data_IF_340177828916
#
_entry.id   IF_340177828916
#
_cell.length_a   1.000
_cell.length_b   1.000
_cell.length_c   1.000
_cell.angle_alpha   90.00
_cell.angle_beta   90.00
_cell.angle_gamma   90.00
#
_symmetry.space_group_name_H-M   'P 1'
#
loop_
_entity.id
_entity.type
_entity.pdbx_description
1 polymer ?
#
# COMPACT_ATOMS: atom_id res chain seq x y z
N UNK A 1 -17.66 14.72 -23.23
CA UNK A 1 -17.22 14.62 -21.55
C UNK A 1 -17.14 15.85 -20.83
N UNK A 2 -17.93 16.09 -19.85
CA UNK A 2 -18.24 17.37 -19.04
C UNK A 2 -17.49 17.47 -17.72
N UNK A 3 -16.53 18.16 -17.28
CA UNK A 3 -15.81 18.45 -16.02
C UNK A 3 -17.04 19.22 -14.92
N UNK A 4 -17.40 17.84 -14.06
CA UNK A 4 -18.00 18.57 -12.94
C UNK A 4 -17.76 19.25 -11.72
N UNK A 5 -16.33 18.92 -11.65
CA UNK A 5 -15.72 19.80 -10.39
C UNK A 5 -14.49 19.54 -10.28
N UNK A 6 -13.34 20.31 -9.67
CA UNK A 6 -12.15 19.82 -9.30
C UNK A 6 -11.80 20.15 -7.99
N UNK A 7 -10.23 19.56 -7.07
CA UNK A 7 -9.83 19.87 -5.82
C UNK A 7 -8.79 19.77 -5.93
N UNK A 8 -8.08 20.91 -5.82
CA UNK A 8 -6.67 21.11 -5.53
C UNK A 8 -5.92 20.59 -4.47
N UNK A 9 -6.46 20.16 -3.43
CA UNK A 9 -5.94 19.04 -2.20
C UNK A 9 -5.25 20.01 -1.23
N UNK A 10 -6.03 21.20 -1.23
CA UNK A 10 -5.01 22.08 -0.11
C UNK A 10 -2.80 22.02 -0.99
N UNK A 11 -3.12 21.78 -2.21
CA UNK A 11 -1.82 22.23 -3.08
C UNK A 11 -0.68 20.87 -3.11
N UNK A 12 -1.46 19.64 -2.43
CA UNK A 12 -0.88 18.29 -2.06
C UNK A 12 -1.39 17.33 -3.34
N UNK A 13 -1.29 17.61 -4.80
CA UNK A 13 -1.89 16.84 -5.83
C UNK A 13 -0.79 15.57 -6.04
N UNK A 14 0.03 15.33 -5.60
CA UNK A 14 0.83 14.24 -5.46
C UNK A 14 0.57 12.73 -5.16
N UNK A 15 -0.82 12.84 -5.88
CA UNK A 15 -1.13 11.55 -5.51
C UNK A 15 -0.37 9.88 -5.88
N UNK A 16 -0.62 9.05 -4.86
CA UNK A 16 -0.15 7.49 -5.24
C UNK A 16 -0.68 6.58 -6.16
N UNK A 17 -0.91 5.89 -6.80
CA UNK A 17 -1.57 4.69 -7.49
C UNK A 17 -2.99 3.96 -6.27
N UNK A 18 -2.84 3.96 -5.12
CA UNK A 18 -3.76 3.40 -4.14
C UNK A 18 -5.11 4.96 -4.55
N UNK A 19 -6.08 4.24 -4.65
CA UNK A 19 -7.49 5.13 -4.22
C UNK A 19 -8.59 4.08 -3.99
N UNK A 20 -9.63 4.71 -2.94
CA UNK A 20 -10.31 3.47 -2.73
C UNK A 20 -11.77 4.76 -2.52
N UNK A 21 -12.80 3.82 -2.91
CA UNK A 21 -14.33 4.83 -2.64
C UNK A 21 -14.67 3.67 -1.34
N UNK A 22 -15.02 4.74 -0.34
CA UNK A 22 -16.37 4.29 0.78
C UNK A 22 -17.27 5.14 1.03
N UNK A 23 -18.54 3.69 1.07
CA UNK A 23 -19.86 4.08 1.39
C UNK A 23 -19.75 3.92 2.61
N UNK A 24 -19.78 5.49 3.52
CA UNK A 24 -20.24 5.07 5.24
C UNK A 24 -21.50 5.20 5.50
N UNK A 25 -21.97 4.51 7.03
CA UNK A 25 -23.30 4.22 7.72
C UNK A 25 -24.05 5.45 7.35
N UNK A 26 -23.76 6.80 7.52
CA UNK A 26 -24.50 7.92 7.33
C UNK A 26 -24.83 8.22 5.68
N UNK A 27 -24.41 7.39 4.60
CA UNK A 27 -24.48 7.80 3.31
C UNK A 27 -23.61 8.48 2.54
N UNK A 28 -22.78 8.73 3.32
CA UNK A 28 -21.59 9.93 2.17
C UNK A 28 -20.68 8.72 1.72
N UNK A 29 -19.70 9.63 0.35
CA UNK A 29 -19.00 8.61 -0.64
C UNK A 29 -17.77 9.48 -0.27
N UNK A 30 -16.70 8.55 0.36
CA UNK A 30 -15.29 9.65 0.72
C UNK A 30 -14.50 8.36 -0.18
N UNK A 31 -14.10 9.82 -1.13
CA UNK A 31 -12.87 9.11 -2.03
C UNK A 31 -11.48 9.29 -1.06
N UNK A 32 -10.85 7.89 -0.68
CA UNK A 32 -9.85 7.98 0.01
C UNK A 32 -8.21 7.91 -0.94
N UNK A 33 -7.14 8.32 -1.13
CA UNK A 33 -6.48 8.46 -1.87
C UNK A 33 -4.93 8.56 -1.37
N UNK A 34 -4.38 7.57 -1.56
CA UNK A 34 -2.86 7.74 -1.25
C UNK A 34 -1.80 8.88 -2.02
N UNK A 35 -1.22 9.36 -1.23
CA UNK A 35 -0.29 10.24 -1.54
C UNK A 35 1.49 9.04 -2.01
N UNK A 36 1.82 9.92 -3.11
CA UNK A 36 3.40 8.89 -3.42
C UNK A 36 4.11 9.55 -2.98
N UNK A 37 4.77 10.91 -2.05
CA UNK A 37 5.48 11.23 -1.78
C UNK A 37 5.02 11.82 -0.33
N UNK A 38 5.93 11.63 0.81
CA UNK A 38 5.92 12.75 1.99
C UNK A 38 5.63 14.11 1.20
N UNK A 39 5.03 15.15 2.32
CA UNK A 39 4.65 15.22 3.38
C UNK A 39 3.21 14.61 3.83
N UNK A 40 2.33 14.17 2.90
CA UNK A 40 1.76 13.56 3.06
C UNK A 40 1.26 12.22 2.98
N UNK A 41 0.52 11.23 3.82
CA UNK A 41 0.40 10.12 3.64
C UNK A 41 -0.90 9.81 3.22
N UNK A 42 -2.49 9.92 3.35
CA UNK A 42 -3.06 9.85 2.65
C UNK A 42 -4.14 11.59 2.77
N UNK A 43 -5.27 11.20 2.13
CA UNK A 43 -6.52 12.24 1.73
C UNK A 43 -7.67 11.33 1.81
N UNK A 44 -8.78 11.94 2.38
CA UNK A 44 -10.33 11.28 2.66
C UNK A 44 -11.23 12.75 2.12
N UNK A 45 -11.61 12.53 0.70
CA UNK A 45 -12.30 13.71 0.12
C UNK A 45 -13.93 12.87 0.01
N UNK A 46 -14.50 13.84 0.69
CA UNK A 46 -16.32 14.09 0.63
C UNK A 46 -16.70 14.09 -0.92
N UNK A 47 -17.35 12.95 -1.95
CA UNK A 47 -17.52 13.01 -3.01
C UNK A 47 -19.25 13.04 -3.34
N UNK A 48 -19.99 12.93 -2.02
CA UNK A 48 -21.35 12.70 -1.97
C UNK A 48 -21.96 13.60 -3.21
N UNK A 49 -21.81 15.08 -3.03
CA UNK A 49 -22.15 15.43 -3.97
C UNK A 49 -20.52 15.26 -5.25
N UNK A 50 -20.54 14.94 -6.69
CA UNK A 50 -19.91 14.79 -7.26
C UNK A 50 -19.17 16.35 -7.81
N UNK A 51 -19.85 17.12 -8.03
CA UNK A 51 -20.05 18.84 -8.33
C UNK A 51 -19.31 19.81 -7.18
N UNK A 52 -19.41 19.38 -5.85
CA UNK A 52 -18.81 19.78 -4.54
C UNK A 52 -17.89 19.24 -3.67
N UNK A 53 -16.53 18.45 -4.41
CA UNK A 53 -15.72 17.53 -3.65
C UNK A 53 -15.10 18.70 -2.21
N UNK A 54 -15.34 17.99 -1.37
CA UNK A 54 -14.35 18.79 -0.10
C UNK A 54 -13.84 17.71 0.39
N UNK A 55 -12.49 18.34 0.52
CA UNK A 55 -11.07 17.52 1.61
C UNK A 55 -11.68 17.59 3.42
N UNK A 56 -12.08 16.22 3.73
CA UNK A 56 -12.60 16.49 4.86
C UNK A 56 -11.35 15.32 5.88
N UNK A 57 -10.48 15.10 5.27
CA UNK A 57 -8.69 15.02 6.02
C UNK A 57 -7.80 14.86 5.05
N UNK A 58 -6.62 15.25 6.22
CA UNK A 58 -5.36 15.16 4.87
C UNK A 58 -4.22 14.77 6.18
N UNK A 59 -3.83 13.74 6.42
CA UNK A 59 -2.98 13.16 6.98
C UNK A 59 -1.04 13.51 6.61
N UNK A 60 -0.54 13.45 7.71
CA UNK A 60 1.10 13.70 7.11
C UNK A 60 1.93 12.75 7.54
N UNK A 61 3.12 12.13 6.72
CA UNK A 61 4.10 11.25 6.73
C UNK A 61 4.79 11.61 8.14
N UNK A 62 5.57 10.47 8.92
CA UNK A 62 6.11 10.72 10.08
C UNK A 62 7.57 11.53 10.12
N UNK A 63 7.65 11.01 8.57
CA UNK A 63 9.20 12.00 7.74
C UNK A 63 9.15 11.97 6.31
N UNK A 64 9.88 12.08 5.85
CA UNK A 64 10.55 12.64 4.90
C UNK A 64 11.30 11.70 3.55
N UNK A 65 11.64 10.50 4.15
CA UNK A 65 11.87 9.42 3.67
C UNK A 65 10.94 7.90 3.65
N UNK A 66 9.30 8.70 3.87
CA UNK A 66 8.35 7.69 3.07
C UNK A 66 7.74 8.14 2.50
N UNK A 67 6.78 7.22 1.86
CA UNK A 67 5.92 7.06 0.59
C UNK A 67 4.58 6.55 0.77
N UNK A 68 3.40 6.38 0.90
CA UNK A 68 2.47 6.18 1.22
C UNK A 68 1.65 5.82 -0.41
N UNK A 69 2.27 5.21 -1.49
CA UNK A 69 2.14 4.97 -2.45
C UNK A 69 0.06 4.89 -3.12
N UNK A 70 0.45 3.74 -1.71
CA UNK A 70 -1.01 2.44 -1.88
C UNK A 70 -2.03 2.82 -0.72
N UNK A 71 -2.94 2.62 -0.80
CA UNK A 71 -4.14 2.51 0.50
C UNK A 71 -5.16 1.62 -0.85
N UNK A 72 -6.12 1.12 0.32
CA UNK A 72 -7.65 -0.21 -0.33
C UNK A 72 -7.90 0.48 0.77
N UNK A 73 -9.49 0.10 0.60
CA UNK A 73 -10.95 0.00 1.71
C UNK A 73 -11.90 -1.21 1.35
N UNK A 74 -11.91 -1.48 2.81
CA UNK A 74 -13.18 -2.54 2.91
C UNK A 74 -14.03 -2.09 4.23
N UNK A 75 -15.13 -1.77 3.64
CA UNK A 75 -16.28 -0.94 4.80
C UNK A 75 -15.40 -0.03 5.65
N UNK A 76 -14.78 0.06 6.92
CA UNK A 76 -14.61 1.06 7.87
C UNK A 76 -13.35 0.42 7.73
N UNK A 77 -12.65 -0.23 7.10
CA UNK A 77 -11.07 -0.38 7.81
C UNK A 77 -10.27 0.17 6.27
N UNK A 78 -9.22 0.73 6.73
CA UNK A 78 -8.46 1.41 5.53
C UNK A 78 -7.18 0.51 5.74
N UNK A 79 -6.33 0.13 4.37
CA UNK A 79 -4.75 -0.53 4.68
C UNK A 79 -4.07 0.51 3.96
N UNK A 80 -3.04 0.90 4.29
CA UNK A 80 -2.17 2.11 4.08
C UNK A 80 -0.98 1.24 3.68
N UNK A 81 -0.10 1.17 2.33
CA UNK A 81 1.44 0.89 2.00
C UNK A 81 2.71 1.57 2.62
N UNK A 82 3.24 1.55 3.35
CA UNK A 82 4.77 2.35 3.56
C UNK A 82 5.50 1.82 2.86
N UNK A 83 6.27 2.65 2.06
CA UNK A 83 7.66 2.05 1.53
C UNK A 83 8.44 3.26 1.80
N UNK A 84 9.83 3.02 2.07
CA UNK A 84 11.01 3.86 2.70
C UNK A 84 11.89 4.24 1.37
N UNK A 85 12.26 5.45 1.10
CA UNK A 85 13.44 6.08 -0.02
C UNK A 85 14.48 4.71 -0.03
N UNK A 86 15.47 4.38 1.09
CA UNK A 86 16.48 2.87 1.20
C UNK A 86 15.75 2.27 2.14
N UNK A 87 16.48 0.97 1.81
CA UNK A 87 16.57 -0.11 3.04
C UNK A 87 16.95 0.29 4.62
N UNK A 88 16.20 -0.51 5.40
CA UNK A 88 16.29 -0.46 7.24
C UNK A 88 15.82 1.07 7.45
N UNK A 89 15.23 1.86 7.25
CA UNK A 89 14.11 3.11 7.44
C UNK A 89 13.16 2.57 8.14
N UNK A 90 13.04 3.00 9.51
CA UNK A 90 11.11 2.68 10.22
C UNK A 90 10.78 4.16 10.15
N UNK A 91 9.12 4.34 10.40
CA UNK A 91 8.52 2.80 10.04
C UNK A 91 8.41 2.22 8.55
N UNK A 92 8.17 1.44 8.14
CA UNK A 92 7.83 0.61 6.83
C UNK A 92 7.01 -0.47 6.54
N UNK A 93 6.18 -0.66 5.79
CA UNK A 93 4.95 -2.37 6.53
C UNK A 93 3.48 -1.69 6.10
N UNK A 94 2.66 -2.07 6.84
CA UNK A 94 1.15 -1.97 6.58
C UNK A 94 0.98 -1.23 7.83
N UNK A 95 -0.03 -0.15 7.90
CA UNK A 95 -0.62 0.50 8.67
C UNK A 95 -2.23 0.11 8.29
N UNK A 96 -3.17 -0.27 9.89
CA UNK A 96 -4.82 -0.80 9.14
C UNK A 96 -5.16 0.29 9.94
N UNK A 97 -5.93 1.63 9.74
CA UNK A 97 -7.00 2.59 10.09
C UNK A 97 -8.35 1.90 10.16
N UNK A 98 -8.89 2.21 11.30
CA UNK A 98 -10.59 2.80 11.45
C UNK A 98 -10.68 3.95 10.69
N UNK A 99 -11.32 4.38 9.77
CA UNK A 99 -12.20 4.87 9.34
C UNK A 99 -13.70 4.89 8.96
N UNK A 100 -14.35 4.73 10.28
CA UNK A 100 -15.59 4.43 10.55
C UNK A 100 -16.30 6.23 10.79
N UNK A 101 -15.19 6.51 11.46
CA UNK A 101 -15.43 8.40 11.61
C UNK A 101 -14.64 9.03 10.32
N UNK A 102 -14.77 9.43 9.36
CA UNK A 102 -13.51 9.60 8.00
C UNK A 102 -12.87 11.05 8.50
N UNK A 103 -13.61 11.71 9.23
CA UNK A 103 -12.81 13.02 9.67
C UNK A 103 -11.26 12.50 10.51
N UNK A 104 -11.57 11.33 11.27
CA UNK A 104 -10.82 11.15 12.16
C UNK A 104 -10.38 9.58 12.24
N UNK A 105 -9.26 9.32 11.20
CA UNK A 105 -8.92 7.88 10.70
C UNK A 105 -7.97 7.38 11.96
N UNK A 106 -8.10 6.30 12.93
CA UNK A 106 -7.97 6.04 13.84
C UNK A 106 -6.32 4.40 13.54
N UNK A 107 -5.70 4.81 13.64
CA UNK A 107 -4.76 3.85 13.49
C UNK A 107 -4.89 2.86 14.63
N UNK A 108 -5.06 1.19 14.06
CA UNK A 108 -5.45 -0.34 14.47
C UNK A 108 -4.12 -0.84 14.84
N UNK A 109 -3.52 -0.48 14.05
CA UNK A 109 -1.83 -1.83 14.15
C UNK A 109 -1.09 -1.40 12.81
N UNK A 110 0.24 -1.58 13.26
CA UNK A 110 1.14 -1.68 12.13
C UNK A 110 2.04 -2.93 12.10
N UNK A 111 2.17 -3.60 11.01
CA UNK A 111 2.79 -4.46 10.54
C UNK A 111 3.69 -4.00 9.77
N UNK A 112 4.71 -4.42 10.36
CA UNK A 112 6.30 -4.12 10.10
C UNK A 112 7.19 -4.70 9.27
N UNK A 113 7.43 -4.13 8.39
CA UNK A 113 8.30 -5.02 7.15
C UNK A 113 9.95 -4.48 6.96
N UNK A 114 10.21 -3.89 7.82
CA UNK A 114 11.38 -2.92 7.75
C UNK A 114 12.53 -4.18 7.66
N UNK A 115 13.59 -3.38 7.28
CA UNK A 115 14.47 -4.57 7.42
C UNK A 115 16.09 -4.30 6.85
N UNK A 116 17.42 -4.97 6.94
CA UNK A 116 18.86 -4.83 6.22
C UNK A 116 18.14 -4.60 4.66
N UNK A 117 17.76 -5.23 4.36
CA UNK A 117 17.03 -5.31 2.86
C UNK A 117 15.65 -4.83 2.63
N UNK A 118 15.16 -4.64 3.24
CA UNK A 118 13.99 -4.03 2.57
C UNK A 118 13.80 -2.26 2.85
N UNK A 119 12.79 -2.17 2.00
CA UNK A 119 11.95 -0.58 1.68
C UNK A 119 10.71 -0.62 2.22
N UNK A 120 10.16 -2.00 2.60
CA UNK A 120 9.27 -1.81 2.98
C UNK A 120 7.99 -1.90 1.82
N UNK A 121 6.88 -1.72 2.01
CA UNK A 121 5.59 -2.06 1.09
C UNK A 121 5.55 -1.30 0.11
N UNK A 122 5.66 -1.42 -1.40
CA UNK A 122 5.05 -0.53 -2.45
C UNK A 122 3.82 -0.35 -2.43
N UNK A 123 2.80 -1.45 -2.42
CA UNK A 123 1.71 -1.63 -3.29
C UNK A 123 0.89 -2.72 -2.17
N UNK A 124 -0.28 -2.81 -2.11
CA UNK A 124 -1.03 -3.31 -1.34
C UNK A 124 -2.21 -3.58 -2.04
N UNK A 125 -3.42 -4.77 -2.16
CA UNK A 125 -4.54 -4.64 -2.18
C UNK A 125 -5.31 -5.79 -1.74
N UNK A 126 -6.97 -4.99 -1.08
CA UNK A 126 -7.29 -5.80 -0.05
C UNK A 126 -8.71 -5.87 -0.43
N UNK A 127 -9.05 -6.83 -0.65
CA UNK A 127 -10.41 -7.12 -1.42
C UNK A 127 -11.40 -7.86 -0.54
N UNK A 128 -11.68 -8.50 0.73
CA UNK A 128 -12.11 -9.17 2.05
C UNK A 128 -12.82 -9.31 3.26
N UNK A 129 -11.73 -7.88 3.47
CA UNK A 129 -11.58 -7.54 4.68
C UNK A 129 -10.70 -8.23 5.86
N UNK A 130 -10.39 -9.57 5.23
CA UNK A 130 -9.69 -10.72 5.69
C UNK A 130 -8.09 -10.94 5.41
N UNK A 131 -7.90 -10.57 4.02
CA UNK A 131 -6.57 -10.92 3.71
C UNK A 131 -6.25 -10.07 2.56
N UNK A 132 -4.96 -8.91 2.88
CA UNK A 132 -3.95 -8.29 2.31
C UNK A 132 -2.91 -8.63 1.17
N UNK A 133 -2.63 -8.51 0.26
CA UNK A 133 -1.99 -9.15 -0.89
C UNK A 133 -0.66 -7.56 -1.29
N UNK A 134 0.57 -8.21 -0.93
CA UNK A 134 1.58 -7.00 -0.29
C UNK A 134 2.49 -6.90 -1.42
N UNK A 135 3.08 -6.63 -2.30
CA UNK A 135 4.35 -6.22 -3.08
C UNK A 135 5.76 -5.64 -1.74
N UNK A 136 6.22 -6.03 -0.88
CA UNK A 136 6.98 -6.37 0.21
C UNK A 136 8.59 -6.22 0.18
N UNK A 137 9.35 -6.11 1.13
CA UNK A 137 10.44 -6.65 1.43
C UNK A 137 9.95 -7.02 2.52
N UNK A 138 11.27 -7.77 3.47
CA UNK A 138 10.78 -8.28 5.12
C UNK A 138 12.28 -8.59 5.42
N UNK A 139 12.42 -8.49 6.90
CA UNK A 139 13.24 -8.54 7.88
C UNK A 139 14.28 -9.59 7.18
N UNK A 140 13.63 -11.10 6.96
CA UNK A 140 14.78 -12.42 7.03
C UNK A 140 14.67 -12.44 5.73
N UNK A 141 14.48 -11.77 4.53
CA UNK A 141 14.43 -11.35 3.18
C UNK A 141 16.07 -11.08 2.77
N UNK A 142 17.01 -11.68 2.35
CA UNK A 142 18.03 -10.99 1.83
C UNK A 142 17.75 -11.69 0.28
N UNK A 143 17.29 -10.75 -0.39
CA UNK A 143 17.92 -10.41 -2.06
C UNK A 143 19.18 -10.67 -2.56
N UNK A 144 19.65 -11.62 -3.78
CA UNK A 144 21.24 -11.65 -4.51
C UNK A 144 21.38 -10.38 -4.70
N UNK A 145 20.80 -9.23 -5.38
CA UNK A 145 20.48 -8.64 -6.17
C UNK A 145 19.76 -7.41 -5.71
N UNK A 146 20.42 -6.10 -4.87
CA UNK A 146 19.46 -4.94 -4.14
C UNK A 146 18.18 -4.46 -4.80
N UNK A 147 17.99 -4.98 -5.86
CA UNK A 147 16.83 -4.56 -6.64
C UNK A 147 15.59 -5.36 -6.63
N UNK A 148 15.75 -6.49 -6.02
CA UNK A 148 14.93 -7.55 -5.54
C UNK A 148 14.58 -7.60 -4.79
N UNK A 149 14.04 -6.56 -3.58
CA UNK A 149 14.32 -6.57 -2.53
C UNK A 149 12.74 -6.22 -2.27
N UNK A 150 11.22 -6.48 -3.09
CA UNK A 150 10.22 -6.79 -3.01
C UNK A 150 9.72 -7.37 -3.37
N UNK A 151 8.94 -8.53 -3.12
CA UNK A 151 8.61 -9.69 -3.73
C UNK A 151 6.81 -10.34 -2.90
N UNK A 152 6.54 -10.70 -3.05
CA UNK A 152 5.24 -11.03 -2.92
C UNK A 152 4.67 -11.51 -1.50
N UNK A 153 3.92 -11.40 -0.55
CA UNK A 153 3.54 -11.49 0.75
C UNK A 153 2.10 -11.33 0.84
N UNK A 154 1.35 -12.05 1.58
CA UNK A 154 0.12 -12.72 2.36
C UNK A 154 -0.07 -12.04 3.34
N UNK A 155 -0.89 -11.15 3.84
CA UNK A 155 -1.23 -11.02 5.43
C UNK A 155 -2.66 -11.14 5.66
N UNK A 156 -2.83 -12.06 6.59
CA UNK A 156 -4.14 -12.42 7.25
C UNK A 156 -4.26 -11.45 8.55
N UNK A 157 -5.51 -10.14 8.23
CA UNK A 157 -5.88 -9.69 8.87
C UNK A 157 -6.98 -9.46 9.33
N UNK A 158 -7.66 -11.34 9.71
CA UNK A 158 -9.41 -11.35 10.22
C UNK A 158 -9.27 -10.98 11.81
N UNK A 159 -7.91 -10.95 12.53
CA UNK A 159 -7.55 -10.25 13.30
C UNK A 159 -7.19 -8.82 13.26
N UNK A 160 -7.50 -7.56 12.94
CA UNK A 160 -7.03 -6.27 12.80
C UNK A 160 -6.15 -5.71 13.60
N UNK A 161 -6.05 -6.24 15.00
CA UNK A 161 -4.79 -5.60 15.48
C UNK A 161 -3.68 -6.44 15.46
N UNK A 162 -3.83 -7.29 15.02
CA UNK A 162 -2.18 -8.40 14.77
C UNK A 162 -2.69 -8.77 13.08
N UNK A 163 -1.96 -8.59 12.43
CA UNK A 163 -1.87 -8.92 11.20
C UNK A 163 -0.66 -9.87 11.31
N UNK A 164 -1.01 -11.09 10.73
CA UNK A 164 -0.01 -12.20 10.37
C UNK A 164 0.28 -12.38 8.88
N UNK A 165 1.40 -12.72 8.84
CA UNK A 165 1.95 -13.35 7.28
C UNK A 165 1.75 -14.65 7.31
N UNK A 166 0.75 -15.17 5.69
CA UNK A 166 0.05 -16.45 5.97
C UNK A 166 1.00 -16.93 4.72
N UNK A 167 1.48 -16.02 3.69
CA UNK A 167 2.32 -16.42 2.58
C UNK A 167 3.10 -15.94 1.80
N UNK A 168 4.14 -16.30 1.00
CA UNK A 168 4.94 -15.35 0.06
C UNK A 168 5.45 -16.05 -0.89
N UNK A 169 5.65 -15.45 -1.94
CA UNK A 169 6.67 -15.56 -3.13
C UNK A 169 7.35 -14.19 -3.78
N UNK A 170 9.11 -15.05 -4.05
CA UNK A 170 9.58 -14.92 -4.90
C UNK A 170 10.10 -15.05 -6.26
N UNK A 171 10.32 -14.36 -7.13
CA UNK A 171 11.17 -14.92 -8.91
C UNK A 171 11.81 -15.96 -8.00
N UNK A 172 12.05 -17.30 -8.33
CA UNK A 172 12.86 -18.16 -8.20
C UNK A 172 14.49 -17.67 -9.12
N UNK A 173 15.61 -18.11 -7.82
CA UNK A 173 16.83 -17.49 -8.05
C UNK A 173 17.40 -16.18 -7.73
N UNK A 174 15.88 -15.70 -6.98
CA UNK A 174 16.32 -13.77 -6.59
C UNK A 174 17.20 -14.16 -5.21
N UNK A 175 16.81 -14.99 -4.46
CA UNK A 175 17.10 -14.87 -2.96
C UNK A 175 18.13 -15.62 -3.13
N UNK A 176 19.11 -15.22 -1.70
CA UNK A 176 20.35 -15.99 -1.45
C UNK A 176 19.68 -17.28 -0.74
N UNK A 177 20.31 -18.14 -1.28
CA UNK A 177 19.90 -19.67 -0.75
C UNK A 177 19.02 -20.48 -1.56
N UNK A 178 18.96 -20.03 -2.96
CA UNK A 178 17.73 -20.61 -3.91
C UNK A 178 18.89 -21.67 -4.60
N UNK A 179 18.19 -22.25 -5.18
CA UNK A 179 18.80 -23.61 -5.80
C UNK A 179 18.51 -23.17 -7.70
N UNK A 180 17.67 -22.48 -7.72
CA UNK A 180 17.55 -21.94 -9.16
C UNK A 180 18.68 -20.99 -9.49
N UNK A 181 19.08 -20.79 -10.72
CA UNK A 181 20.24 -19.53 -11.11
C UNK A 181 19.63 -18.67 -11.05
N UNK A 182 20.58 -17.34 -10.78
CA UNK A 182 19.81 -16.18 -11.11
C UNK A 182 19.43 -15.90 -12.42
N UNK A 183 17.64 -15.11 -12.65
CA UNK A 183 17.52 -15.15 -13.56
C UNK A 183 18.17 -13.90 -14.41
N UNK A 184 18.05 -13.85 -15.90
CA UNK A 184 19.26 -13.01 -16.79
C UNK A 184 18.27 -11.45 -16.51
N UNK A 185 19.68 -10.71 -16.41
CA UNK A 185 18.69 -9.19 -16.08
C UNK A 185 19.13 -8.57 -17.43
N UNK A 186 18.64 -7.61 -17.37
CA UNK A 186 18.52 -6.00 -18.29
C UNK A 186 19.57 -5.65 -18.11
N UNK A 187 20.40 -4.90 -19.71
CA UNK A 187 21.01 -4.09 -19.45
C UNK A 187 21.20 -3.00 -18.30
N UNK A 188 22.05 -2.41 -17.66
CA UNK A 188 21.93 -1.63 -16.00
C UNK A 188 21.11 -0.13 -16.47
N UNK A 189 20.59 0.26 -17.54
CA UNK A 189 20.06 0.92 -17.98
C UNK A 189 18.56 0.80 -17.66
N UNK A 190 18.17 -0.44 -17.54
CA UNK A 190 16.60 -0.40 -17.92
C UNK A 190 16.53 -1.66 -16.72
N UNK A 191 17.61 -2.07 -15.68
CA UNK A 191 17.21 -2.98 -14.58
C UNK A 191 16.32 -2.38 -13.53
N UNK A 192 15.41 -2.57 -13.37
CA UNK A 192 13.94 -2.27 -12.21
C UNK A 192 14.29 -3.43 -11.13
N UNK A 193 14.88 -4.13 -11.77
CA UNK A 193 14.22 -5.55 -10.34
C UNK A 193 13.13 -6.60 -10.38
N UNK A 194 13.29 -7.74 -10.14
CA UNK A 194 12.36 -8.56 -10.26
C UNK A 194 11.50 -8.45 -9.39
N UNK A 195 10.98 -7.44 -9.36
CA UNK A 195 9.77 -6.97 -8.28
C UNK A 195 8.32 -7.18 -8.21
N UNK A 196 7.76 -7.61 -7.29
CA UNK A 196 6.43 -7.10 -7.72
C UNK A 196 5.85 -5.82 -7.86
N UNK A 197 4.86 -5.52 -8.71
CA UNK A 197 4.12 -4.45 -8.88
C UNK A 197 3.07 -4.06 -8.06
N UNK A 198 2.39 -4.38 -8.71
CA UNK A 198 0.75 -5.25 -8.46
C UNK A 198 0.05 -6.47 -8.52
N UNK A 199 -0.49 -6.41 -6.92
CA UNK A 199 -0.95 -7.87 -6.82
C UNK A 199 -2.29 -8.13 -6.55
N UNK A 200 -2.87 -7.36 -7.70
CA UNK A 200 -4.18 -7.55 -7.86
C UNK A 200 -4.84 -9.05 -7.47
N UNK A 201 -5.85 -9.43 -6.93
CA UNK A 201 -6.51 -10.73 -6.61
C UNK A 201 -8.50 -9.80 -6.66
N UNK A 202 -9.00 -10.50 -7.84
CA UNK A 202 -9.92 -10.35 -8.72
C UNK A 202 -11.34 -11.49 -7.50
N UNK A 203 -12.04 -10.49 -6.97
CA UNK A 203 -13.29 -10.80 -5.88
C UNK A 203 -14.29 -12.39 -7.51
N UNK A 204 -14.27 -11.51 -8.39
CA UNK A 204 -15.18 -12.69 -9.36
C UNK A 204 -14.04 -13.92 -9.61
N UNK A 205 -13.06 -13.91 -9.56
CA UNK A 205 -12.44 -15.18 -9.16
C UNK A 205 -12.18 -15.68 -7.75
N UNK A 206 -13.25 -16.23 -6.60
CA UNK A 206 -12.56 -16.64 -5.52
C UNK A 206 -11.61 -17.96 -5.39
N UNK A 207 -11.81 -18.47 -6.75
CA UNK A 207 -10.97 -19.82 -7.06
C UNK A 207 -9.48 -19.63 -7.18
N UNK A 208 -8.85 -18.17 -7.24
CA UNK A 208 -7.66 -17.94 -7.84
C UNK A 208 -6.40 -17.27 -6.69
N UNK A 209 -7.36 -17.39 -5.75
CA UNK A 209 -6.43 -16.96 -4.28
C UNK A 209 -6.13 -17.67 -3.31
#
# INVERSE_FOLDING_TARGET
MKLLAHHELSGFGGLGEGMAMQLTGDGRRILWLAHESAPKNFSGVDVTDPRNPKLIVQTDLPHMKLRSNSLDVVGNIMAVAYQASTVGIQPAGVDLFDISTPEQPKLISHFDCSGPHSRGVHALWFVDGKTIHISSGAPDFTPRNPLDDQFYRVLDVSNLSKPEEIGRWWYPGTREGDEAPAPARLPKQFDTGFRTHNTNVFPDRPDRA
#
